data_IF_284812645650
#
_entry.id   IF_284812645650
#
_cell.length_a   1.000
_cell.length_b   1.000
_cell.length_c   1.000
_cell.angle_alpha   90.00
_cell.angle_beta   90.00
_cell.angle_gamma   90.00
#
_symmetry.space_group_name_H-M   'P 1'
#
loop_
_entity.id
_entity.type
_entity.pdbx_description
1 polymer ?
#
# COMPACT_ATOMS: atom_id res chain seq x y z
N UNK A 1 -0.21 1.39 11.04
CA UNK A 1 0.13 1.04 9.76
C UNK A 1 -0.17 0.82 9.03
N UNK A 2 -0.06 1.75 8.12
CA UNK A 2 -0.53 1.97 6.20
C UNK A 2 0.75 1.32 5.64
N UNK A 3 0.35 0.03 4.77
CA UNK A 3 1.37 0.14 3.31
C UNK A 3 0.75 0.85 1.86
N UNK A 4 1.42 1.41 1.80
CA UNK A 4 1.07 1.79 0.08
C UNK A 4 2.10 1.03 -1.01
N UNK A 5 1.64 0.65 -2.16
CA UNK A 5 2.21 0.25 -2.84
C UNK A 5 1.44 0.70 -4.61
N UNK A 6 2.92 0.96 -4.94
CA UNK A 6 3.26 1.27 -6.57
C UNK A 6 3.34 0.20 -7.25
N UNK A 7 1.93 -0.71 -7.82
CA UNK A 7 2.43 -1.93 -7.74
C UNK A 7 2.56 -2.31 -9.56
N UNK A 8 2.66 -1.18 -10.60
CA UNK A 8 3.03 -0.96 -11.98
C UNK A 8 4.22 0.18 -12.47
N UNK A 9 4.90 0.19 -10.98
CA UNK A 9 6.35 1.17 -11.37
C UNK A 9 6.20 2.09 -11.92
N UNK A 10 4.62 2.80 -12.05
CA UNK A 10 4.18 4.13 -12.94
C UNK A 10 3.99 5.41 -12.20
N UNK A 11 5.09 6.35 -11.55
CA UNK A 11 4.35 7.17 -10.64
C UNK A 11 3.52 8.37 -10.66
N UNK A 12 2.82 7.88 -12.14
CA UNK A 12 2.03 8.71 -12.91
C UNK A 12 0.61 8.66 -12.67
N UNK A 13 0.34 7.05 -12.09
CA UNK A 13 -0.75 6.62 -12.19
C UNK A 13 -1.10 6.27 -10.39
N UNK A 14 -2.48 6.03 -9.75
CA UNK A 14 -2.69 5.60 -8.38
C UNK A 14 -2.66 6.94 -7.71
N UNK A 15 -2.69 6.82 -6.64
CA UNK A 15 -2.98 8.22 -5.63
C UNK A 15 -1.44 8.50 -5.72
N UNK A 16 -0.84 9.96 -6.69
CA UNK A 16 0.31 10.62 -6.24
C UNK A 16 1.45 9.11 -6.87
N UNK A 17 1.27 8.29 -7.30
CA UNK A 17 1.93 6.78 -7.71
C UNK A 17 1.69 5.73 -6.72
N UNK A 18 1.01 5.34 -5.86
CA UNK A 18 0.61 4.35 -5.51
C UNK A 18 -0.71 4.06 -5.68
N UNK A 19 -1.15 2.47 -6.44
CA UNK A 19 -1.95 1.90 -6.74
C UNK A 19 -3.15 1.34 -5.20
N UNK A 20 -2.61 0.95 -4.54
CA UNK A 20 -2.85 0.13 -3.44
C UNK A 20 -2.56 0.64 -2.19
N UNK A 21 -3.38 0.36 -1.06
CA UNK A 21 -3.46 0.35 0.27
C UNK A 21 -3.98 -0.53 0.84
N UNK A 22 -2.70 -1.11 1.79
CA UNK A 22 -3.64 -2.12 2.58
C UNK A 22 -3.40 -1.63 4.38
N UNK A 23 -4.04 -2.07 5.13
CA UNK A 23 -4.60 -1.96 6.72
C UNK A 23 -5.18 -0.09 7.26
N UNK A 24 -5.98 0.42 5.97
CA UNK A 24 -6.56 1.42 5.81
C UNK A 24 -7.92 1.13 6.96
N UNK A 25 -8.97 -0.14 6.23
CA UNK A 25 -9.50 -0.33 7.05
C UNK A 25 -9.50 -1.74 7.43
N UNK A 26 -9.02 -2.16 9.19
CA UNK A 26 -9.12 -3.10 9.68
C UNK A 26 -10.06 -3.86 10.13
N UNK A 27 -10.16 -5.31 9.89
CA UNK A 27 -12.09 -5.47 10.10
C UNK A 27 -11.92 -6.32 11.64
N UNK A 28 -10.77 -7.03 11.87
CA UNK A 28 -10.54 -7.56 12.89
C UNK A 28 -9.16 -8.05 13.59
N UNK A 29 -8.71 -8.67 14.48
CA UNK A 29 -7.47 -9.17 15.04
C UNK A 29 -6.64 -9.39 13.68
N UNK A 30 -7.14 -10.30 12.72
CA UNK A 30 -6.07 -11.10 11.62
C UNK A 30 -6.55 -10.65 10.22
N UNK A 31 -7.66 -10.07 10.15
CA UNK A 31 -7.93 -9.38 8.93
C UNK A 31 -8.14 -8.54 8.65
N UNK A 32 -7.54 -7.55 7.54
CA UNK A 32 -7.02 -6.54 7.23
C UNK A 32 -7.91 -6.32 5.29
N UNK A 33 -7.92 -4.96 4.99
CA UNK A 33 -8.09 -4.80 3.42
C UNK A 33 -7.30 -4.71 2.43
N UNK A 34 -7.27 -4.38 1.64
CA UNK A 34 -6.71 -4.21 0.02
C UNK A 34 -7.68 -3.44 -0.42
N UNK A 35 -7.03 -1.99 -0.60
CA UNK A 35 -7.86 -0.86 -1.05
C UNK A 35 -7.15 -0.56 -2.18
N UNK A 36 -8.20 -0.40 -3.53
CA UNK A 36 -7.74 0.05 -4.84
C UNK A 36 -7.54 1.75 -4.76
N UNK A 37 -6.75 2.30 -5.51
CA UNK A 37 -7.28 4.02 -6.13
C UNK A 37 -7.78 3.66 -7.18
N UNK A 38 -9.31 3.93 -7.36
CA UNK A 38 -9.85 4.68 -8.47
C UNK A 38 -10.08 6.13 -8.57
N UNK A 39 -9.26 6.88 -9.10
CA UNK A 39 -9.95 8.40 -10.06
C UNK A 39 -11.39 8.87 -10.42
N UNK A 40 -12.15 7.82 -10.71
CA UNK A 40 -13.58 8.13 -11.27
C UNK A 40 -14.19 8.29 -9.31
N UNK A 41 -13.87 7.95 -8.74
CA UNK A 41 -14.55 8.19 -7.37
C UNK A 41 -14.76 9.29 -6.61
N UNK A 42 -15.13 10.70 -6.90
CA UNK A 42 -14.83 11.84 -6.59
C UNK A 42 -14.66 11.53 -4.52
N UNK A 43 -15.90 10.96 -4.24
CA UNK A 43 -16.28 11.22 -2.65
C UNK A 43 -15.40 10.21 -2.00
N UNK A 44 -14.97 8.76 -2.44
CA UNK A 44 -14.19 7.91 -1.67
C UNK A 44 -13.43 7.49 -3.30
N UNK A 45 -12.12 8.01 -3.06
CA UNK A 45 -11.74 6.91 -3.90
C UNK A 45 -10.63 5.84 -3.50
N UNK A 46 -10.46 5.47 -2.87
CA UNK A 46 -10.60 4.11 -2.85
C UNK A 46 -11.22 2.72 -2.29
N UNK A 47 -11.50 1.81 -3.00
CA UNK A 47 -12.39 0.97 -3.07
C UNK A 47 -11.84 -0.75 -2.32
N UNK A 48 -12.48 -1.09 -1.57
CA UNK A 48 -11.66 -1.76 -1.04
C UNK A 48 -12.21 -3.02 -2.54
N UNK A 49 -11.13 -4.12 -2.26
CA UNK A 49 -10.87 -5.17 -3.09
C UNK A 49 -10.91 -6.17 -3.08
N UNK A 50 -10.02 -6.29 -1.91
CA UNK A 50 -9.91 -7.82 -1.16
C UNK A 50 -9.92 -7.75 0.54
N UNK A 51 -9.90 -8.68 0.81
CA UNK A 51 -9.75 -8.88 2.66
C UNK A 51 -7.99 -9.42 2.57
N UNK A 52 -7.26 -9.41 3.48
CA UNK A 52 -6.30 -10.16 3.02
C UNK A 52 -6.23 -10.36 4.76
N UNK A 53 -5.50 -11.80 4.76
CA UNK A 53 -4.72 -12.58 6.43
C UNK A 53 -3.39 -11.72 6.79
N UNK A 54 -3.98 -10.73 8.05
CA UNK A 54 -2.23 -10.30 8.17
C UNK A 54 -2.26 -10.82 10.53
N UNK A 55 -0.72 -10.87 10.62
CA UNK A 55 -0.76 -10.83 12.06
C UNK A 55 0.33 -10.48 12.73
N UNK A 56 -0.01 -9.90 13.89
CA UNK A 56 0.59 -9.01 14.83
C UNK A 56 1.22 -9.45 15.75
N UNK A 57 2.61 -9.82 15.71
CA UNK A 57 3.81 -10.26 16.88
C UNK A 57 4.53 -9.34 17.67
N UNK A 58 4.25 -8.66 18.66
CA UNK A 58 4.75 -8.00 19.53
C UNK A 58 5.23 -6.64 18.44
N UNK A 59 5.97 -6.12 17.71
CA UNK A 59 6.28 -4.90 16.90
C UNK A 59 6.64 -5.38 15.56
N UNK A 60 6.25 -6.77 15.67
CA UNK A 60 6.03 -7.47 13.86
C UNK A 60 4.49 -7.21 13.53
N UNK A 61 4.96 -6.79 11.81
CA UNK A 61 3.82 -6.87 11.75
C UNK A 61 3.86 -8.00 10.07
N UNK A 62 2.97 -8.75 9.58
CA UNK A 62 2.85 -9.83 8.87
C UNK A 62 1.77 -9.94 8.04
N UNK A 63 1.57 -9.37 6.50
CA UNK A 63 0.55 -9.47 5.44
C UNK A 63 0.81 -10.45 4.35
N UNK A 64 -0.19 -11.28 4.06
CA UNK A 64 0.05 -12.18 2.98
C UNK A 64 -0.58 -11.39 1.78
N UNK A 65 -0.71 -11.48 0.55
CA UNK A 65 -1.00 -10.76 -0.46
C UNK A 65 -0.79 -11.05 -1.41
N UNK A 66 -2.14 -12.13 -2.13
CA UNK A 66 -1.99 -12.59 -3.54
C UNK A 66 -1.74 -11.88 -4.70
N UNK A 67 -0.51 -12.08 -4.93
CA UNK A 67 0.56 -11.20 -6.34
C UNK A 67 -0.84 -10.61 -7.73
N UNK A 68 -1.83 -12.07 -8.10
CA UNK A 68 -2.90 -11.14 -8.89
C UNK A 68 -3.91 -10.18 -8.86
N UNK A 69 -4.20 -10.21 -6.87
CA UNK A 69 -4.85 -8.92 -6.52
C UNK A 69 -3.94 -7.51 -6.72
N UNK A 70 -2.87 -7.53 -6.84
CA UNK A 70 -1.91 -6.77 -7.16
C UNK A 70 -1.89 -6.10 -8.75
N UNK A 71 -2.08 -7.02 -9.33
CA UNK A 71 -2.12 -7.31 -10.87
C UNK A 71 -0.65 -7.77 -11.44
N UNK A 72 0.39 -8.89 -10.25
CA UNK A 72 1.81 -8.65 -10.55
C UNK A 72 1.64 -10.55 -11.24
N UNK A 73 0.80 -10.11 -12.30
CA UNK A 73 0.63 -11.50 -13.43
C UNK A 73 2.13 -12.13 -13.97
N UNK A 74 3.31 -11.17 -14.03
CA UNK A 74 4.49 -11.48 -15.21
C UNK A 74 5.36 -12.40 -14.34
N UNK A 75 6.39 -13.18 -15.08
CA UNK A 75 7.41 -14.15 -13.86
C UNK A 75 8.25 -12.98 -13.26
N UNK A 76 8.56 -11.90 -13.87
CA UNK A 76 9.41 -10.95 -13.32
C UNK A 76 8.55 -9.86 -13.58
N UNK A 77 8.97 -8.93 -12.35
CA UNK A 77 7.84 -7.96 -11.65
C UNK A 77 8.76 -7.12 -10.58
N UNK A 78 8.59 -5.77 -10.76
CA UNK A 78 9.30 -4.82 -9.57
C UNK A 78 7.81 -4.03 -9.08
N UNK A 79 8.42 -3.44 -7.83
CA UNK A 79 6.99 -2.59 -7.38
C UNK A 79 7.80 -2.48 -6.39
N UNK A 80 7.16 -0.63 -6.05
CA UNK A 80 7.69 0.25 -4.99
C UNK A 80 6.60 0.46 -3.98
N UNK A 81 6.72 0.67 -2.60
CA UNK A 81 6.15 0.56 -1.80
C UNK A 81 6.69 1.44 -0.36
N UNK A 82 6.05 1.56 0.36
CA UNK A 82 6.13 2.96 1.60
C UNK A 82 5.15 1.94 2.65
N UNK A 83 5.87 2.18 3.71
CA UNK A 83 5.13 2.15 5.01
C UNK A 83 4.92 3.98 5.67
N UNK A 84 3.75 3.84 6.41
CA UNK A 84 3.04 4.92 7.02
C UNK A 84 2.59 4.54 8.53
N UNK A 85 2.96 4.99 9.07
CA UNK A 85 2.59 4.93 10.71
C UNK A 85 1.84 6.30 11.50
N UNK A 86 0.79 6.11 11.64
CA UNK A 86 -0.01 7.08 12.55
C UNK A 86 0.09 8.13 11.86
N UNK A 87 -0.46 7.50 10.66
CA UNK A 87 -0.69 9.14 9.76
C UNK A 87 -2.23 9.64 9.86
N UNK A 88 -1.95 11.01 10.32
CA UNK A 88 -3.20 11.88 10.54
C UNK A 88 -4.06 12.06 9.60
N UNK A 89 -3.98 12.56 8.56
CA UNK A 89 -4.56 12.31 6.90
C UNK A 89 -3.37 12.02 5.35
N UNK A 90 -3.95 11.25 4.44
CA UNK A 90 -3.36 11.25 3.63
C UNK A 90 -4.05 12.25 2.49
N UNK A 91 -3.84 13.67 2.47
CA UNK A 91 -4.67 13.82 1.38
C UNK A 91 -3.25 14.50 0.37
N UNK A 92 -2.20 14.67 0.07
CA UNK A 92 -1.28 14.71 -0.36
C UNK A 92 -0.07 13.92 -0.12
N UNK A 93 1.43 14.01 -0.95
CA UNK A 93 2.64 13.86 -1.07
C UNK A 93 3.46 14.28 0.78
N UNK A 94 2.96 15.14 1.22
CA UNK A 94 3.33 15.96 2.28
C UNK A 94 2.84 16.17 3.11
N UNK A 95 1.74 15.06 3.54
CA UNK A 95 1.21 14.60 4.59
C UNK A 95 2.24 13.74 5.04
N UNK A 96 2.95 13.16 4.50
CA UNK A 96 3.75 12.29 4.67
C UNK A 96 5.36 12.96 5.50
N UNK A 97 5.55 14.08 5.65
CA UNK A 97 6.48 15.20 6.10
C UNK A 97 5.67 15.63 7.20
N UNK A 98 4.81 15.75 7.74
CA UNK A 98 3.92 16.31 8.75
C UNK A 98 3.83 16.01 10.17
N UNK A 99 3.00 13.78 9.90
CA UNK A 99 2.64 13.85 11.17
C UNK A 99 2.86 12.29 10.84
N UNK A 100 3.06 11.40 11.97
CA UNK A 100 3.30 9.99 11.86
C UNK A 100 4.55 9.59 11.49
N UNK A 101 5.30 8.73 10.87
CA UNK A 101 6.76 8.25 10.73
C UNK A 101 6.12 7.08 9.30
N UNK A 102 7.22 7.23 8.53
CA UNK A 102 7.73 7.03 7.35
C UNK A 102 8.66 6.28 6.83
N UNK A 103 8.36 4.56 6.74
CA UNK A 103 9.34 4.36 6.21
C UNK A 103 9.42 4.01 4.43
N UNK A 104 10.09 4.74 3.47
CA UNK A 104 11.43 4.87 4.33
C UNK A 104 10.77 6.54 4.34
N UNK A 105 11.98 7.47 4.30
CA UNK A 105 11.56 9.20 4.83
C UNK A 105 10.95 9.92 3.86
N UNK A 106 9.65 10.46 4.11
CA UNK A 106 9.11 11.49 3.18
C UNK A 106 8.69 10.57 2.12
N UNK A 107 8.91 11.43 0.43
CA UNK A 107 8.42 10.89 -0.74
C UNK A 107 9.47 9.43 -1.13
N UNK A 108 10.45 9.28 -0.12
CA UNK A 108 11.27 8.22 -1.05
C UNK A 108 10.60 6.99 -1.22
N UNK A 109 10.52 5.48 -2.09
CA UNK A 109 10.03 4.13 -1.84
C UNK A 109 11.18 3.20 -1.90
N UNK A 110 10.61 2.53 -1.15
CA UNK A 110 11.60 0.75 -1.34
C UNK A 110 11.26 -0.07 -2.86
N UNK A 111 11.99 -0.44 -2.99
CA UNK A 111 11.70 -1.09 -4.51
C UNK A 111 12.32 -2.13 -4.15
N UNK A 112 10.97 -3.24 -4.83
CA UNK A 112 11.30 -4.73 -4.57
C UNK A 112 11.42 -5.23 -6.08
N UNK A 113 12.23 -6.01 -6.62
CA UNK A 113 12.83 -6.15 -7.79
C UNK A 113 12.51 -8.13 -7.49
N UNK A 114 11.89 -8.88 -8.67
CA UNK A 114 11.54 -9.92 -8.72
C UNK A 114 11.99 -10.93 -9.89
N UNK A 115 12.71 -11.72 -10.10
CA UNK A 115 13.03 -12.41 -11.61
C UNK A 115 13.28 -13.91 -11.09
N UNK A 116 12.19 -14.74 -11.81
CA UNK A 116 12.10 -15.77 -11.67
C UNK A 116 13.74 -16.32 -11.87
N UNK A 117 14.26 -17.45 -11.63
CA UNK A 117 15.65 -17.80 -11.69
C UNK A 117 15.34 -19.56 -12.69
#
# INVERSE_FOLDING_TARGET
MLLLIDSDNNSSTGWFGYDFIINRNVKDRNTTTLMRYDSLQSENPWLEVAELKFNYSGNELEISVPRKLLQLNADSFALDFKWSDNAAELKDPISFCLNGDTAPNRRFNYRFIWKQK
#
